data_IF_276928659115
#
_entry.id   IF_276928659115
#
_cell.length_a   1.000
_cell.length_b   1.000
_cell.length_c   1.000
_cell.angle_alpha   90.00
_cell.angle_beta   90.00
_cell.angle_gamma   90.00
#
_symmetry.space_group_name_H-M   'P 1'
#
loop_
_entity.id
_entity.type
_entity.pdbx_description
1 polymer ?
#
# COMPACT_ATOMS: atom_id res chain seq x y z
N UNK A 1 47.38 2.78 -36.18
CA UNK A 1 48.91 2.86 -36.64
C UNK A 1 48.92 2.13 -37.54
N UNK A 2 49.09 2.90 -39.44
CA UNK A 2 49.47 2.42 -40.57
C UNK A 2 50.45 1.38 -40.15
N UNK A 3 49.82 0.48 -41.04
CA UNK A 3 50.08 -0.89 -41.35
C UNK A 3 51.43 -0.78 -42.42
N UNK A 4 52.73 -1.02 -42.05
CA UNK A 4 53.39 -0.97 -43.14
C UNK A 4 53.41 -2.01 -43.11
N UNK A 5 52.75 -2.41 -45.06
CA UNK A 5 52.82 -3.63 -45.22
C UNK A 5 53.94 -4.63 -45.08
N UNK A 6 53.57 -5.63 -43.84
CA UNK A 6 54.76 -6.34 -43.16
C UNK A 6 55.58 -7.28 -44.32
N UNK A 7 56.65 -7.87 -44.67
CA UNK A 7 56.96 -7.97 -45.70
C UNK A 7 56.84 -9.38 -45.16
N UNK A 8 56.45 -10.22 -46.46
CA UNK A 8 55.73 -11.50 -46.38
C UNK A 8 57.14 -12.43 -46.68
N UNK A 9 57.34 -13.48 -46.76
CA UNK A 9 58.07 -14.27 -47.56
C UNK A 9 58.04 -14.52 -49.26
N UNK A 10 56.61 -14.19 -49.49
CA UNK A 10 56.37 -13.70 -51.05
C UNK A 10 57.30 -12.43 -51.45
N UNK A 11 56.95 -11.63 -50.84
CA UNK A 11 57.53 -10.38 -51.51
C UNK A 11 59.21 -10.67 -51.33
N UNK A 12 60.23 -11.50 -50.51
CA UNK A 12 61.11 -11.81 -50.83
C UNK A 12 61.55 -12.97 -51.74
N UNK A 13 60.91 -13.52 -52.11
CA UNK A 13 60.60 -14.37 -53.32
C UNK A 13 60.31 -13.16 -54.76
N UNK A 14 59.81 -12.98 -54.62
CA UNK A 14 59.19 -11.78 -56.12
C UNK A 14 60.59 -10.64 -55.85
N UNK A 15 61.60 -10.19 -54.80
CA UNK A 15 62.50 -9.40 -54.97
C UNK A 15 63.58 -9.95 -55.50
N UNK A 16 63.88 -11.51 -54.68
CA UNK A 16 64.96 -12.49 -55.25
C UNK A 16 64.86 -12.75 -56.84
N UNK A 17 63.71 -12.72 -57.57
CA UNK A 17 63.26 -12.69 -58.77
C UNK A 17 63.99 -11.92 -59.50
N UNK A 18 63.26 -10.59 -59.45
CA UNK A 18 63.99 -9.24 -60.04
C UNK A 18 65.09 -9.17 -59.79
N UNK A 19 65.58 -9.43 -58.69
CA UNK A 19 67.27 -9.26 -58.82
C UNK A 19 68.09 -10.50 -59.66
N UNK A 20 67.60 -11.71 -59.96
CA UNK A 20 68.16 -12.55 -60.30
C UNK A 20 67.85 -12.13 -61.87
N UNK A 21 67.02 -11.56 -62.34
CA UNK A 21 66.86 -10.86 -64.22
C UNK A 21 68.25 -9.77 -64.62
N UNK A 22 67.70 -8.70 -62.74
CA UNK A 22 68.91 -7.74 -63.44
C UNK A 22 70.47 -8.15 -63.86
N UNK A 23 70.32 -9.15 -62.73
CA UNK A 23 72.08 -10.60 -62.46
C UNK A 23 72.19 -10.79 -64.09
N UNK A 24 71.24 -11.64 -64.79
CA UNK A 24 71.13 -12.34 -66.03
C UNK A 24 71.59 -11.37 -67.04
N UNK A 25 70.92 -10.32 -67.32
CA UNK A 25 71.24 -8.74 -67.79
C UNK A 25 72.60 -8.57 -67.82
N UNK A 26 73.61 -8.45 -66.48
CA UNK A 26 74.97 -8.73 -66.51
C UNK A 26 75.83 -9.43 -67.10
N UNK A 27 75.60 -10.68 -66.68
CA UNK A 27 76.30 -11.80 -67.48
C UNK A 27 76.42 -12.13 -68.82
N UNK A 28 75.16 -11.29 -69.20
CA UNK A 28 74.88 -11.72 -71.06
C UNK A 28 76.21 -10.67 -71.42
N UNK A 29 76.19 -9.46 -70.76
CA UNK A 29 77.17 -8.37 -71.45
C UNK A 29 77.98 -8.01 -70.55
N UNK A 30 78.87 -8.39 -70.02
CA UNK A 30 79.47 -8.67 -68.61
C UNK A 30 80.72 -9.94 -68.73
N UNK A 31 80.05 -11.15 -68.90
CA UNK A 31 80.24 -12.26 -68.56
C UNK A 31 80.28 -12.43 -67.07
N UNK A 32 79.98 -14.00 -66.70
CA UNK A 32 79.98 -14.78 -65.43
C UNK A 32 80.87 -13.87 -64.35
N UNK A 33 81.98 -13.87 -64.55
CA UNK A 33 82.95 -13.30 -63.48
C UNK A 33 82.46 -12.31 -62.91
N UNK A 34 82.12 -11.05 -63.45
CA UNK A 34 81.80 -9.40 -63.04
C UNK A 34 80.82 -10.17 -61.71
N UNK A 35 79.97 -10.96 -62.28
CA UNK A 35 78.78 -11.29 -60.63
C UNK A 35 79.16 -11.94 -59.44
N UNK A 36 80.53 -13.32 -60.14
CA UNK A 36 80.71 -14.36 -59.40
C UNK A 36 80.98 -14.08 -57.79
N UNK A 37 81.41 -12.99 -57.25
CA UNK A 37 81.85 -12.86 -56.20
C UNK A 37 80.96 -12.11 -54.88
N UNK A 38 79.39 -11.40 -56.05
CA UNK A 38 78.67 -10.84 -55.26
C UNK A 38 77.25 -11.22 -55.71
N UNK A 39 77.41 -12.35 -55.86
CA UNK A 39 76.02 -13.73 -56.08
C UNK A 39 75.70 -14.37 -54.61
N UNK A 40 77.10 -14.66 -54.25
CA UNK A 40 76.89 -15.47 -53.00
C UNK A 40 76.52 -14.80 -51.58
N UNK A 41 76.72 -13.34 -51.72
CA UNK A 41 76.45 -12.59 -50.82
C UNK A 41 75.35 -11.95 -50.59
N UNK A 42 74.45 -11.78 -52.03
CA UNK A 42 73.12 -11.49 -51.97
C UNK A 42 72.22 -12.49 -51.34
N UNK A 43 72.81 -14.16 -52.02
CA UNK A 43 72.29 -15.35 -51.78
C UNK A 43 72.15 -14.95 -50.11
N UNK A 44 72.61 -15.44 -49.69
CA UNK A 44 73.19 -15.06 -47.57
C UNK A 44 71.89 -13.91 -47.28
N UNK A 45 72.20 -12.34 -47.82
CA UNK A 45 71.37 -11.60 -47.77
C UNK A 45 69.90 -12.23 -47.30
N UNK A 46 69.21 -12.62 -48.79
CA UNK A 46 68.27 -13.05 -49.26
C UNK A 46 67.31 -14.24 -48.80
N UNK A 47 68.31 -15.23 -47.81
CA UNK A 47 68.50 -16.74 -47.48
C UNK A 47 68.26 -15.90 -45.82
N UNK A 48 69.08 -14.54 -45.25
CA UNK A 48 68.44 -13.78 -44.14
C UNK A 48 67.15 -13.17 -43.76
N UNK A 49 66.76 -12.56 -44.40
CA UNK A 49 65.51 -11.95 -45.27
C UNK A 49 64.17 -12.96 -45.08
N UNK A 50 64.66 -14.04 -46.05
CA UNK A 50 63.68 -15.39 -45.90
C UNK A 50 63.67 -15.83 -44.29
N UNK A 51 64.57 -15.98 -43.76
CA UNK A 51 64.33 -16.50 -42.55
C UNK A 51 63.66 -15.60 -41.21
N UNK A 52 63.72 -13.80 -41.44
CA UNK A 52 62.82 -13.33 -41.25
C UNK A 52 61.71 -13.45 -41.19
N UNK A 53 61.66 -13.01 -42.15
CA UNK A 53 60.02 -13.12 -42.99
C UNK A 53 59.07 -13.85 -42.56
N UNK A 54 59.75 -14.86 -42.79
CA UNK A 54 58.89 -17.00 -41.87
C UNK A 54 58.67 -16.33 -40.34
N UNK A 55 59.96 -15.86 -39.86
CA UNK A 55 59.59 -15.76 -38.58
C UNK A 55 58.42 -14.90 -37.39
N UNK A 56 58.64 -13.81 -38.60
CA UNK A 56 57.80 -12.85 -38.27
C UNK A 56 56.29 -13.14 -38.81
N UNK A 57 56.01 -13.98 -39.95
CA UNK A 57 55.00 -14.31 -40.30
C UNK A 57 54.13 -15.84 -39.12
N UNK A 58 55.19 -16.35 -38.34
CA UNK A 58 54.75 -17.49 -37.55
C UNK A 58 54.41 -16.49 -36.17
N UNK A 59 55.18 -15.58 -35.75
CA UNK A 59 55.03 -14.45 -34.52
C UNK A 59 53.81 -13.58 -34.94
N UNK A 60 53.22 -13.41 -36.24
CA UNK A 60 51.73 -12.86 -36.32
C UNK A 60 51.00 -13.63 -36.22
N UNK A 61 51.48 -14.88 -36.68
CA UNK A 61 49.64 -16.11 -36.10
C UNK A 61 49.91 -15.94 -34.93
N UNK A 62 50.89 -16.13 -33.97
CA UNK A 62 50.61 -16.57 -32.60
C UNK A 62 50.27 -14.93 -32.09
N UNK A 63 50.54 -14.07 -32.47
CA UNK A 63 49.88 -12.90 -32.00
C UNK A 63 47.98 -12.87 -32.12
N UNK A 64 47.90 -13.42 -33.25
CA UNK A 64 46.37 -13.46 -33.83
C UNK A 64 45.78 -14.75 -32.90
N UNK A 65 46.23 -15.36 -32.68
CA UNK A 65 45.85 -16.63 -32.14
C UNK A 65 45.33 -16.43 -30.56
N UNK A 66 46.72 -15.76 -29.97
CA UNK A 66 46.67 -15.15 -28.39
C UNK A 66 45.80 -13.93 -27.86
N UNK A 67 45.60 -13.33 -29.09
CA UNK A 67 44.55 -12.13 -29.10
C UNK A 67 42.94 -12.98 -29.13
N UNK A 68 42.76 -14.09 -30.14
CA UNK A 68 41.52 -15.07 -30.21
C UNK A 68 41.09 -15.60 -28.45
N UNK A 69 42.34 -15.72 -27.87
CA UNK A 69 41.86 -16.40 -26.62
C UNK A 69 41.64 -15.31 -25.44
N UNK A 70 42.45 -14.51 -25.41
CA UNK A 70 42.40 -13.23 -24.51
C UNK A 70 40.63 -12.89 -24.85
N UNK A 71 40.42 -12.74 -26.30
CA UNK A 71 38.73 -12.29 -26.33
C UNK A 71 37.97 -13.20 -25.63
N UNK A 72 38.46 -14.40 -25.91
CA UNK A 72 37.08 -15.30 -25.56
C UNK A 72 37.61 -15.32 -23.99
N UNK A 73 38.70 -15.42 -23.42
CA UNK A 73 38.60 -15.58 -21.58
C UNK A 73 38.03 -14.06 -21.06
N UNK A 74 38.16 -12.73 -21.70
CA UNK A 74 36.97 -11.48 -21.27
C UNK A 74 35.93 -12.04 -21.29
N UNK A 75 35.05 -12.92 -22.28
CA UNK A 75 33.67 -12.85 -22.49
C UNK A 75 33.24 -14.03 -21.28
N UNK A 76 34.29 -15.01 -21.11
CA UNK A 76 33.92 -16.16 -20.42
C UNK A 76 33.94 -15.15 -18.84
N UNK A 77 35.29 -14.28 -18.40
CA UNK A 77 34.93 -14.18 -17.06
C UNK A 77 33.71 -12.78 -17.17
N UNK A 78 33.20 -12.29 -17.69
CA UNK A 78 32.45 -11.32 -17.92
C UNK A 78 30.74 -11.67 -17.71
N UNK A 79 30.82 -13.59 -18.10
CA UNK A 79 29.88 -14.35 -18.08
C UNK A 79 29.48 -14.69 -17.03
N UNK A 80 30.79 -15.55 -16.24
CA UNK A 80 31.17 -15.67 -14.72
C UNK A 80 30.48 -14.97 -13.66
N UNK A 81 30.84 -13.76 -13.92
CA UNK A 81 30.72 -12.18 -12.90
C UNK A 81 29.33 -12.11 -13.33
N UNK A 82 28.15 -12.35 -14.24
CA UNK A 82 26.60 -11.50 -14.68
C UNK A 82 25.91 -13.14 -14.16
N UNK A 83 26.27 -14.37 -14.13
CA UNK A 83 26.42 -15.48 -13.24
C UNK A 83 25.99 -15.48 -11.70
N UNK A 84 27.04 -14.91 -11.28
CA UNK A 84 27.38 -14.77 -9.80
C UNK A 84 26.25 -13.53 -9.53
N UNK A 85 26.02 -12.61 -10.02
CA UNK A 85 25.57 -11.76 -9.98
C UNK A 85 23.67 -12.10 -9.50
N UNK A 86 23.39 -13.06 -10.70
CA UNK A 86 21.94 -13.83 -10.78
C UNK A 86 21.78 -14.30 -9.97
N UNK A 87 23.13 -15.10 -8.95
CA UNK A 87 22.65 -16.34 -8.58
C UNK A 87 22.13 -15.56 -7.16
N UNK A 88 22.96 -14.39 -6.65
CA UNK A 88 22.63 -13.68 -5.77
C UNK A 88 21.64 -12.76 -5.38
N UNK A 89 21.29 -12.52 -6.62
CA UNK A 89 19.50 -11.64 -6.98
C UNK A 89 18.85 -13.05 -6.43
N UNK A 90 18.85 -14.18 -6.73
CA UNK A 90 17.98 -15.34 -6.72
C UNK A 90 17.74 -15.47 -5.31
N UNK A 91 19.06 -15.89 -4.84
CA UNK A 91 18.88 -15.95 -3.45
C UNK A 91 18.27 -15.20 -2.53
N UNK A 92 18.37 -13.95 -2.78
CA UNK A 92 17.78 -11.80 -2.34
C UNK A 92 16.50 -12.37 -2.53
N UNK A 93 16.07 -13.00 -3.70
CA UNK A 93 14.45 -12.88 -4.00
C UNK A 93 13.68 -14.25 -3.27
N UNK A 94 14.64 -15.06 -2.98
CA UNK A 94 14.00 -16.09 -2.27
C UNK A 94 14.04 -15.51 -0.31
N UNK A 95 14.66 -15.00 -0.21
CA UNK A 95 14.66 -14.41 1.04
C UNK A 95 13.57 -13.55 1.43
N UNK A 96 13.44 -12.56 0.30
CA UNK A 96 12.56 -11.53 0.43
C UNK A 96 11.35 -12.77 0.63
N UNK A 97 10.80 -13.52 0.02
CA UNK A 97 9.81 -14.42 -0.45
C UNK A 97 9.62 -14.83 1.11
N UNK A 98 10.85 -15.19 1.74
CA UNK A 98 10.20 -16.47 3.30
C UNK A 98 10.01 -14.88 4.05
N UNK A 99 10.37 -14.01 4.11
CA UNK A 99 10.10 -12.88 5.16
C UNK A 99 8.47 -12.38 4.62
N UNK A 100 8.23 -11.83 3.07
CA UNK A 100 7.00 -11.99 2.74
C UNK A 100 5.78 -12.62 3.48
N UNK A 101 6.09 -14.39 3.20
CA UNK A 101 5.09 -15.28 3.25
C UNK A 101 5.09 -15.12 5.36
N UNK A 102 6.11 -15.64 5.40
CA UNK A 102 5.79 -15.02 7.61
C UNK A 102 4.90 -13.48 8.08
N UNK A 103 5.52 -12.84 7.14
CA UNK A 103 4.38 -11.50 7.47
C UNK A 103 3.36 -11.55 7.20
N UNK A 104 3.15 -11.95 5.98
CA UNK A 104 1.61 -12.31 5.34
C UNK A 104 0.63 -13.00 6.56
N UNK A 105 1.50 -14.35 6.97
CA UNK A 105 0.96 -15.36 8.06
C UNK A 105 0.81 -14.73 9.67
N UNK A 106 1.75 -13.48 9.96
CA UNK A 106 1.81 -13.02 11.30
C UNK A 106 0.09 -11.87 10.88
N UNK A 107 0.11 -11.15 9.76
CA UNK A 107 -0.89 -10.53 9.69
C UNK A 107 -2.47 -10.94 9.60
N UNK A 108 -2.24 -12.50 9.03
CA UNK A 108 -3.48 -13.31 8.87
C UNK A 108 -4.02 -13.88 10.57
N UNK A 109 -2.95 -14.24 11.01
CA UNK A 109 -2.92 -14.36 12.97
C UNK A 109 -3.72 -13.11 13.79
N UNK A 110 -3.09 -11.57 13.45
CA UNK A 110 -3.39 -10.57 14.17
C UNK A 110 -5.02 -10.20 13.77
N UNK A 111 -5.04 -10.46 12.35
CA UNK A 111 -7.09 -10.33 11.86
C UNK A 111 -7.55 -11.47 12.39
N UNK A 112 -7.61 -12.53 12.72
CA UNK A 112 -8.22 -13.56 13.35
C UNK A 112 -8.42 -13.26 14.41
N UNK A 113 -7.25 -12.69 15.43
CA UNK A 113 -7.42 -12.49 16.71
C UNK A 113 -8.49 -10.97 17.20
N UNK A 114 -7.83 -10.33 16.15
CA UNK A 114 -9.37 -8.85 16.15
C UNK A 114 -10.53 -9.25 15.98
N UNK A 115 -10.54 -10.45 14.96
CA UNK A 115 -12.28 -10.92 14.73
C UNK A 115 -13.15 -11.69 16.03
N UNK A 116 -11.87 -12.42 16.36
CA UNK A 116 -12.61 -12.75 17.77
C UNK A 116 -12.67 -12.13 19.01
N UNK A 117 -11.88 -11.04 19.16
CA UNK A 117 -11.96 -9.27 20.36
C UNK A 117 -13.83 -8.91 19.43
N UNK A 118 -13.34 -8.78 18.35
CA UNK A 118 -15.18 -7.78 18.03
C UNK A 118 -16.04 -8.61 18.52
N UNK A 119 -15.91 -10.48 18.23
CA UNK A 119 -17.22 -11.18 18.52
C UNK A 119 -17.24 -11.00 20.33
N UNK A 120 -16.50 -11.43 20.59
CA UNK A 120 -16.41 -11.25 22.17
C UNK A 120 -17.15 -9.84 22.66
N UNK A 121 -15.83 -8.58 21.90
CA UNK A 121 -16.86 -7.12 22.58
C UNK A 121 -18.54 -7.57 21.71
N UNK A 122 -18.96 -7.17 20.91
CA UNK A 122 -20.66 -7.87 20.17
C UNK A 122 -21.42 -8.09 21.47
N UNK A 123 -20.85 -9.67 21.64
CA UNK A 123 -21.52 -10.46 22.57
C UNK A 123 -21.51 -9.83 24.53
N UNK A 124 -20.62 -8.88 24.53
CA UNK A 124 -20.58 -8.45 26.09
C UNK A 124 -21.41 -6.94 26.02
N UNK A 125 -21.60 -6.89 24.60
CA UNK A 125 -22.66 -5.69 24.73
C UNK A 125 -24.15 -5.85 24.20
N UNK A 126 -24.50 -6.93 23.91
CA UNK A 126 -25.64 -8.09 23.89
C UNK A 126 -25.79 -8.27 25.10
N UNK A 127 -25.43 -8.71 25.77
CA UNK A 127 -25.70 -8.87 27.21
C UNK A 127 -25.89 -7.92 28.36
N UNK A 128 -24.79 -7.15 28.10
CA UNK A 128 -25.19 -5.58 28.81
C UNK A 128 -26.85 -5.27 28.54
N UNK A 129 -26.69 -5.00 27.14
CA UNK A 129 -28.53 -4.33 26.89
C UNK A 129 -29.45 -5.67 27.34
N UNK A 130 -29.63 -6.91 27.40
CA UNK A 130 -30.27 -7.20 27.89
C UNK A 130 -30.14 -7.20 29.59
N UNK A 131 -29.57 -7.06 30.15
CA UNK A 131 -29.42 -7.24 32.03
C UNK A 131 -29.60 -5.51 32.34
N UNK A 132 -29.42 -4.62 31.03
CA UNK A 132 -30.27 -2.92 31.51
C UNK A 132 -31.52 -3.08 31.56
N UNK A 133 -32.12 -3.69 29.87
CA UNK A 133 -33.62 -3.87 29.87
C UNK A 133 -34.45 -4.63 30.95
N UNK A 134 -33.44 -5.72 31.77
CA UNK A 134 -33.75 -6.05 32.74
C UNK A 134 -33.89 -5.26 34.22
N UNK A 135 -32.96 -4.83 34.13
CA UNK A 135 -33.08 -3.26 35.13
C UNK A 135 -34.25 -2.72 35.15
N UNK A 136 -34.40 -2.30 34.02
CA UNK A 136 -35.59 -1.08 33.43
C UNK A 136 -37.07 -1.85 33.72
N UNK A 137 -36.96 -3.00 33.51
CA UNK A 137 -38.17 -3.29 33.77
C UNK A 137 -38.96 -3.75 35.11
N UNK A 138 -37.36 -4.03 35.97
CA UNK A 138 -37.76 -4.31 37.32
C UNK A 138 -38.34 -2.97 38.06
N UNK A 139 -37.20 -1.51 37.92
CA UNK A 139 -37.34 -0.29 38.19
C UNK A 139 -39.17 0.30 37.70
N UNK A 140 -39.41 0.21 36.72
CA UNK A 140 -41.17 0.36 36.48
C UNK A 140 -41.83 -0.55 37.01
N UNK A 141 -41.34 -1.85 37.17
CA UNK A 141 -42.91 -2.64 37.95
C UNK A 141 -42.78 -2.31 39.67
N UNK A 142 -41.55 -1.66 40.18
CA UNK A 142 -41.41 -1.29 41.59
C UNK A 142 -41.96 -0.04 41.37
N UNK A 143 -42.33 1.50 40.45
CA UNK A 143 -42.22 2.24 40.48
C UNK A 143 -44.28 2.16 40.28
N UNK A 144 -44.56 1.30 39.38
CA UNK A 144 -46.10 0.79 39.34
C UNK A 144 -46.89 0.46 40.96
N UNK A 145 -45.81 -0.25 41.56
CA UNK A 145 -46.01 -0.79 43.06
C UNK A 145 -46.10 0.16 44.45
N UNK A 146 -45.13 1.21 43.96
CA UNK A 146 -44.66 2.00 45.02
C UNK A 146 -46.09 3.53 44.97
N UNK A 147 -46.94 3.41 43.41
CA UNK A 147 -48.09 4.30 43.50
C UNK A 147 -49.04 3.85 43.59
N UNK A 148 -49.65 2.14 43.66
CA UNK A 148 -50.32 1.41 44.23
C UNK A 148 -50.36 1.54 45.57
N UNK A 149 -49.63 1.35 46.36
CA UNK A 149 -48.99 1.55 47.98
C UNK A 149 -48.99 2.77 48.11
N UNK A 150 -48.94 4.09 48.14
CA UNK A 150 -49.42 5.24 47.83
C UNK A 150 -50.85 5.68 47.50
N UNK A 151 -51.66 5.07 46.79
CA UNK A 151 -52.78 5.17 46.67
C UNK A 151 -53.92 4.68 47.69
N UNK A 152 -53.22 2.91 48.43
CA UNK A 152 -54.18 2.44 49.13
C UNK A 152 -54.09 3.06 50.62
N UNK A 153 -52.68 3.76 50.92
CA UNK A 153 -52.15 4.31 52.12
C UNK A 153 -52.96 6.08 52.55
N UNK A 154 -53.04 6.60 50.66
CA UNK A 154 -54.30 7.41 50.74
C UNK A 154 -55.52 7.09 51.32
N UNK A 155 -55.77 6.07 50.59
CA UNK A 155 -57.27 5.52 50.93
C UNK A 155 -57.36 5.16 52.50
N UNK A 156 -56.29 4.36 53.06
CA UNK A 156 -56.42 4.35 54.62
C UNK A 156 -56.19 5.75 55.43
N UNK A 157 -55.55 6.69 55.10
CA UNK A 157 -55.60 7.73 56.02
C UNK A 157 -56.70 8.84 55.91
N UNK A 158 -57.83 8.74 54.33
CA UNK A 158 -58.86 9.43 54.84
C UNK A 158 -60.41 8.27 55.40
N UNK A 159 -59.97 6.88 55.33
CA UNK A 159 -60.89 6.10 56.21
C UNK A 159 -60.27 7.21 57.87
N UNK A 160 -59.25 6.81 58.18
CA UNK A 160 -58.94 7.33 59.79
C UNK A 160 -59.76 8.89 60.13
N UNK A 161 -58.95 9.56 59.04
CA UNK A 161 -59.78 10.83 59.02
C UNK A 161 -61.26 10.59 59.19
N UNK A 162 -62.43 10.09 58.83
CA UNK A 162 -63.68 9.61 59.17
C UNK A 162 -64.33 9.34 59.57
N UNK A 163 -62.98 8.53 60.61
CA UNK A 163 -63.71 7.43 61.76
C UNK A 163 -62.65 8.32 63.21
N UNK A 164 -62.16 9.67 63.35
CA UNK A 164 -61.84 10.37 64.15
C UNK A 164 -62.14 12.26 63.90
N UNK A 165 -63.77 12.12 64.31
CA UNK A 165 -64.08 13.10 64.42
C UNK A 165 -63.27 14.35 65.41
N UNK A 166 -63.20 15.53 65.24
CA UNK A 166 -62.66 17.06 65.60
C UNK A 166 -62.51 16.62 67.44
N UNK A 167 -62.40 15.98 68.02
CA UNK A 167 -62.17 15.81 69.49
C UNK A 167 -61.34 14.77 70.03
N UNK A 168 -60.19 16.05 70.69
CA UNK A 168 -59.18 15.88 71.83
C UNK A 168 -58.20 14.64 72.08
N UNK A 169 -57.16 14.88 72.00
CA UNK A 169 -55.81 14.13 72.08
C UNK A 169 -54.56 14.63 71.67
N UNK A 170 -53.82 15.64 72.33
CA UNK A 170 -52.42 15.53 72.07
C UNK A 170 -51.82 14.55 72.91
N UNK A 171 -50.73 14.17 71.92
CA UNK A 171 -49.91 12.90 72.98
C UNK A 171 -49.88 11.84 72.07
N UNK A 172 -48.86 12.43 70.57
CA UNK A 172 -48.49 11.00 69.57
C UNK A 172 -47.28 11.97 68.80
N UNK A 173 -46.48 12.91 69.16
CA UNK A 173 -45.15 12.74 68.78
C UNK A 173 -44.02 11.89 69.12
N UNK A 174 -43.00 11.60 68.46
CA UNK A 174 -42.25 10.15 68.41
C UNK A 174 -43.16 8.82 67.80
N UNK A 175 -43.20 8.67 66.24
CA UNK A 175 -42.26 7.55 65.60
C UNK A 175 -42.75 8.33 63.91
N UNK A 176 -42.37 9.60 63.02
CA UNK A 176 -42.33 9.23 62.10
C UNK A 176 -41.23 9.24 61.75
N UNK A 177 -40.51 7.76 61.50
CA UNK A 177 -39.38 7.84 60.46
C UNK A 177 -39.91 8.12 59.52
N UNK A 178 -39.60 8.55 59.27
CA UNK A 178 -39.97 9.65 57.36
C UNK A 178 -39.54 8.13 56.63
N UNK A 179 -40.45 7.19 56.01
CA UNK A 179 -39.97 6.46 54.47
C UNK A 179 -39.68 7.33 54.00
N UNK A 180 -40.15 8.86 53.68
CA UNK A 180 -39.59 9.55 52.77
C UNK A 180 -38.01 10.17 52.72
N UNK A 181 -37.34 10.34 53.99
CA UNK A 181 -35.63 9.92 54.15
C UNK A 181 -35.09 8.60 53.83
N UNK A 182 -35.83 7.36 53.78
CA UNK A 182 -35.23 6.64 53.24
C UNK A 182 -34.82 6.50 51.73
N UNK A 183 -36.54 6.97 51.40
CA UNK A 183 -36.45 6.63 49.91
C UNK A 183 -35.55 8.11 49.21
N UNK A 184 -35.48 9.19 49.87
CA UNK A 184 -34.56 10.35 49.22
C UNK A 184 -32.97 9.49 49.82
N UNK A 185 -32.73 8.86 50.53
CA UNK A 185 -31.15 8.19 50.52
C UNK A 185 -31.19 7.17 49.24
N UNK A 186 -32.33 6.36 49.16
CA UNK A 186 -32.27 5.61 48.23
C UNK A 186 -32.33 6.11 46.77
N UNK A 187 -32.87 7.21 46.25
CA UNK A 187 -32.71 7.78 45.01
C UNK A 187 -31.70 8.66 45.07
N UNK A 188 -31.21 8.84 46.28
CA UNK A 188 -29.75 9.96 46.29
C UNK A 188 -28.62 8.84 45.61
N UNK A 189 -28.64 7.70 46.36
CA UNK A 189 -27.81 6.27 46.01
C UNK A 189 -27.54 5.84 44.60
N UNK A 190 -29.02 5.87 44.38
CA UNK A 190 -29.27 5.44 42.57
C UNK A 190 -28.72 6.48 41.83
N UNK A 191 -29.07 8.11 41.96
CA UNK A 191 -28.50 8.78 40.87
C UNK A 191 -27.36 9.03 40.82
N UNK A 192 -26.62 8.13 41.67
CA UNK A 192 -24.56 8.81 41.74
C UNK A 192 -24.57 7.61 41.18
N UNK A 193 -25.26 6.70 41.75
CA UNK A 193 -24.49 5.02 40.36
C UNK A 193 -24.99 5.49 38.78
N UNK A 194 -25.77 6.04 38.20
CA UNK A 194 -26.38 6.33 37.50
C UNK A 194 -25.61 7.40 36.72
N UNK A 195 -25.38 8.32 37.24
CA UNK A 195 -24.26 9.41 36.80
C UNK A 195 -22.49 8.95 36.99
N UNK A 196 -22.19 7.61 37.45
CA UNK A 196 -21.12 7.11 37.38
C UNK A 196 -20.80 6.44 36.30
N UNK A 197 -22.33 6.20 35.67
CA UNK A 197 -22.19 5.04 34.19
C UNK A 197 -22.37 5.58 33.16
N UNK A 198 -22.16 7.56 33.40
CA UNK A 198 -21.75 8.53 32.23
C UNK A 198 -20.34 8.50 31.61
N UNK A 199 -19.56 7.21 32.09
CA UNK A 199 -18.77 7.54 30.71
C UNK A 199 -19.21 7.05 29.56
N UNK A 200 -19.31 8.17 28.69
CA UNK A 200 -19.67 7.91 27.29
C UNK A 200 -17.97 8.15 27.46
N UNK A 201 -17.28 7.16 27.15
CA UNK A 201 -16.05 7.30 26.38
C UNK A 201 -16.29 7.83 25.03
N UNK A 202 -16.11 8.84 24.70
CA UNK A 202 -15.74 9.61 23.34
C UNK A 202 -14.84 9.40 22.89
N UNK A 203 -14.43 8.17 22.31
CA UNK A 203 -13.35 7.33 21.65
C UNK A 203 -13.98 8.84 20.28
N UNK A 204 -13.05 9.42 20.35
CA UNK A 204 -12.66 10.29 18.96
C UNK A 204 -11.74 9.20 18.40
N UNK A 205 -11.98 8.74 17.65
CA UNK A 205 -10.10 7.50 16.94
C UNK A 205 -10.59 8.91 15.50
N UNK A 206 -9.19 9.97 16.10
CA UNK A 206 -8.28 10.85 15.07
C UNK A 206 -7.09 10.38 14.91
N UNK A 207 -6.94 9.63 14.06
CA UNK A 207 -5.14 9.71 14.28
C UNK A 207 -4.83 10.97 12.83
N UNK A 208 -4.22 12.00 13.64
CA UNK A 208 -2.94 12.29 12.49
C UNK A 208 -1.77 13.23 13.48
N UNK A 209 -0.86 12.54 13.52
CA UNK A 209 0.35 12.99 13.89
C UNK A 209 1.28 14.62 13.71
N UNK A 210 1.44 15.13 14.83
CA UNK A 210 2.79 15.89 14.89
C UNK A 210 3.00 16.54 16.57
N UNK A 211 4.30 16.62 17.15
CA UNK A 211 4.82 16.53 18.44
C UNK A 211 4.69 18.26 19.03
N UNK A 212 4.67 18.36 20.21
CA UNK A 212 5.71 19.42 20.53
C UNK A 212 4.45 20.38 21.07
N UNK A 213 4.09 20.57 22.33
CA UNK A 213 3.91 21.71 23.55
C UNK A 213 3.13 20.92 24.99
N UNK A 214 4.30 21.70 25.91
CA UNK A 214 4.49 20.83 27.08
C UNK A 214 2.99 21.53 28.12
N UNK A 215 2.61 21.15 29.46
CA UNK A 215 1.20 21.27 30.09
C UNK A 215 1.95 22.36 30.98
N UNK A 216 1.06 23.71 31.22
CA UNK A 216 1.12 24.74 31.50
C UNK A 216 -0.28 24.80 32.14
N UNK A 217 -0.62 24.90 33.39
CA UNK A 217 -1.15 24.81 34.66
C UNK A 217 -1.67 26.74 35.06
N UNK A 218 -2.71 26.99 34.09
CA UNK A 218 -3.42 28.08 35.41
C UNK A 218 -5.05 27.98 35.32
N UNK A 219 -5.34 28.39 36.21
CA UNK A 219 -6.67 28.17 37.11
C UNK A 219 -7.14 29.34 36.79
N UNK A 220 -7.52 30.15 36.02
CA UNK A 220 -8.28 30.70 36.22
C UNK A 220 -9.68 31.10 36.59
N UNK A 221 -9.66 31.79 37.76
CA UNK A 221 -10.96 32.41 38.29
C UNK A 221 -12.01 32.44 37.17
N UNK A 222 -13.11 31.90 36.65
CA UNK A 222 -14.15 32.05 35.91
C UNK A 222 -15.46 33.16 36.68
N UNK A 223 -15.58 34.15 36.48
CA UNK A 223 -16.98 35.13 36.66
C UNK A 223 -18.15 34.43 36.45
N UNK A 224 -18.93 34.75 37.44
CA UNK A 224 -20.30 33.93 37.80
C UNK A 224 -21.54 33.70 36.03
N UNK A 225 -21.29 35.04 35.53
CA UNK A 225 -21.55 35.43 34.34
C UNK A 225 -20.75 34.63 32.96
N UNK A 226 -19.16 34.42 33.07
CA UNK A 226 -18.90 33.28 32.15
C UNK A 226 -18.84 31.94 32.18
N UNK A 227 -19.45 31.38 33.99
CA UNK A 227 -20.18 30.17 34.09
C UNK A 227 -21.20 29.90 33.32
N UNK A 228 -22.06 30.87 33.71
CA UNK A 228 -22.99 30.89 33.20
C UNK A 228 -23.75 30.73 31.43
N UNK A 229 -22.44 31.31 30.54
CA UNK A 229 -22.78 31.59 29.12
C UNK A 229 -21.94 30.20 28.84
N UNK A 230 -20.94 29.78 29.53
CA UNK A 230 -20.24 28.58 29.45
C UNK A 230 -21.65 27.22 29.13
N UNK A 231 -22.03 27.28 30.38
CA UNK A 231 -23.09 26.04 30.85
C UNK A 231 -24.41 26.29 29.40
N UNK A 232 -25.03 27.56 28.87
CA UNK A 232 -25.63 27.82 27.99
C UNK A 232 -25.18 27.10 26.91
N UNK A 233 -24.09 27.60 26.53
CA UNK A 233 -23.31 26.86 25.39
C UNK A 233 -22.93 25.69 25.42
N UNK A 234 -22.83 25.34 26.40
CA UNK A 234 -22.85 23.45 26.39
C UNK A 234 -24.10 22.76 26.72
N UNK A 235 -25.59 23.08 26.22
CA UNK A 235 -26.73 23.43 26.36
C UNK A 235 -27.16 22.76 27.40
N UNK A 236 -26.48 23.28 28.20
CA UNK A 236 -27.61 23.28 30.12
C UNK A 236 -27.82 25.01 30.42
N UNK A 237 -29.48 24.64 29.73
CA UNK A 237 -29.73 25.90 30.36
C UNK A 237 -29.57 26.20 32.21
N UNK A 238 -29.45 27.43 32.19
CA UNK A 238 -29.56 27.90 33.26
C UNK A 238 -30.15 28.96 33.64
N UNK A 239 -31.79 29.14 34.25
CA UNK A 239 -32.30 29.86 34.26
C UNK A 239 -32.75 30.33 35.48
N UNK A 240 -32.84 31.63 35.78
CA UNK A 240 -33.13 32.32 36.44
C UNK A 240 -34.47 32.11 37.44
N UNK A 241 -34.50 31.63 38.51
CA UNK A 241 -35.56 31.56 39.68
C UNK A 241 -36.69 32.47 39.58
N UNK A 242 -35.92 33.92 39.28
CA UNK A 242 -36.86 35.17 39.70
C UNK A 242 -37.29 35.96 38.76
N UNK A 243 -37.52 35.08 37.09
CA UNK A 243 -37.93 35.28 35.96
C UNK A 243 -39.10 35.64 36.01
N UNK A 244 -40.32 36.66 36.00
CA UNK A 244 -41.51 36.77 35.22
C UNK A 244 -41.77 36.08 33.83
N UNK A 245 -41.16 36.24 33.00
CA UNK A 245 -40.88 35.40 31.87
C UNK A 245 -41.09 33.99 31.66
N UNK A 246 -40.02 33.89 32.94
CA UNK A 246 -39.41 32.09 32.64
C UNK A 246 -41.03 31.54 32.25
N UNK A 247 -40.40 30.66 30.64
CA UNK A 247 -41.61 29.82 30.22
C UNK A 247 -42.02 28.42 31.36
N UNK A 248 -42.92 28.24 31.93
CA UNK A 248 -43.78 27.59 32.52
C UNK A 248 -44.56 26.27 31.93
N UNK A 249 -44.20 25.52 31.96
CA UNK A 249 -44.76 24.42 31.34
C UNK A 249 -45.48 23.63 32.30
N UNK A 250 -46.62 23.24 31.97
CA UNK A 250 -47.20 22.21 32.72
C UNK A 250 -46.69 20.80 32.58
N UNK A 251 -46.78 20.21 34.21
CA UNK A 251 -46.60 18.99 34.33
C UNK A 251 -46.58 18.25 33.53
N UNK A 252 -47.85 18.12 32.54
CA UNK A 252 -48.35 16.96 31.58
C UNK A 252 -47.52 17.65 29.86
N UNK A 253 -47.38 18.39 29.68
CA UNK A 253 -46.21 18.78 28.85
C UNK A 253 -45.10 19.04 29.22
N UNK A 254 -44.02 18.47 30.41
CA UNK A 254 -43.28 18.63 30.82
C UNK A 254 -43.21 16.71 30.66
N UNK A 255 -44.20 16.22 30.48
CA UNK A 255 -44.22 14.78 31.09
C UNK A 255 -44.07 14.14 29.25
N UNK A 256 -45.10 14.55 28.49
CA UNK A 256 -45.26 14.82 27.37
C UNK A 256 -43.62 14.96 25.91
N UNK A 257 -43.23 16.16 26.64
CA UNK A 257 -41.84 16.56 26.21
C UNK A 257 -40.60 15.31 26.52
N UNK A 258 -40.95 14.38 27.86
CA UNK A 258 -39.68 13.88 28.69
C UNK A 258 -40.10 12.44 27.80
N UNK A 259 -41.43 12.10 27.56
CA UNK A 259 -41.67 10.95 26.74
C UNK A 259 -41.19 10.93 25.57
N UNK A 260 -41.16 11.82 24.38
CA UNK A 260 -40.56 12.51 23.31
C UNK A 260 -39.03 12.71 22.98
N UNK A 261 -38.78 13.47 23.99
CA UNK A 261 -37.25 13.09 24.17
C UNK A 261 -36.83 11.70 23.88
N UNK A 262 -37.32 10.75 24.92
CA UNK A 262 -36.64 9.56 25.51
C UNK A 262 -37.08 8.55 23.86
N UNK A 263 -38.16 8.53 23.21
CA UNK A 263 -38.49 8.29 22.01
C UNK A 263 -37.74 8.60 21.00
N UNK A 264 -37.31 9.95 20.28
CA UNK A 264 -36.36 10.49 19.74
C UNK A 264 -34.92 9.95 19.89
N UNK A 265 -34.41 9.89 21.39
CA UNK A 265 -33.34 9.48 21.73
C UNK A 265 -33.22 7.40 21.20
N UNK A 266 -34.51 7.28 21.33
CA UNK A 266 -34.22 5.50 21.02
C UNK A 266 -33.80 5.53 19.05
N UNK A 267 -34.67 6.25 18.96
CA UNK A 267 -34.71 6.23 17.57
C UNK A 267 -32.91 6.63 16.95
N UNK A 268 -32.57 7.70 17.60
CA UNK A 268 -31.00 8.18 17.48
C UNK A 268 -30.03 7.25 17.50
N UNK A 269 -30.29 6.55 18.77
CA UNK A 269 -29.56 5.57 18.72
C UNK A 269 -29.37 4.53 17.76
N UNK A 270 -30.78 3.69 17.49
CA UNK A 270 -31.02 2.70 16.05
C UNK A 270 -30.27 3.50 15.03
N UNK A 271 -30.45 4.90 14.53
CA UNK A 271 -30.04 5.22 13.43
C UNK A 271 -28.45 5.55 13.32
N UNK A 272 -27.95 5.88 14.27
CA UNK A 272 -26.46 5.83 15.09
C UNK A 272 -25.96 4.44 14.62
N UNK A 273 -26.67 3.49 15.48
CA UNK A 273 -25.98 1.90 15.09
C UNK A 273 -26.20 1.50 13.62
N UNK A 274 -27.33 2.06 12.75
CA UNK A 274 -27.06 1.72 11.83
C UNK A 274 -26.17 2.12 10.73
N UNK A 275 -25.81 3.82 10.89
CA UNK A 275 -24.97 4.48 10.34
C UNK A 275 -23.75 4.16 11.08
N UNK A 276 -23.15 3.86 11.79
CA UNK A 276 -22.23 2.82 12.50
C UNK A 276 -21.93 1.66 11.60
N UNK A 277 -22.76 0.80 10.78
CA UNK A 277 -22.45 -0.28 10.81
C UNK A 277 -22.24 0.56 8.98
N UNK A 278 -22.66 1.01 8.37
CA UNK A 278 -22.53 1.69 7.00
C UNK A 278 -20.48 2.21 6.99
N UNK A 279 -20.49 3.25 8.19
CA UNK A 279 -19.38 3.68 8.28
C UNK A 279 -18.00 2.78 8.36
N UNK A 280 -18.51 1.60 9.04
CA UNK A 280 -17.77 0.65 9.01
C UNK A 280 -17.31 -0.27 7.64
N UNK A 281 -18.69 -0.52 6.97
CA UNK A 281 -18.48 -1.23 5.83
C UNK A 281 -18.02 0.12 4.64
N UNK A 282 -17.90 1.39 4.92
CA UNK A 282 -17.59 2.65 4.29
C UNK A 282 -15.95 3.00 4.19
N UNK A 283 -15.18 2.34 5.35
CA UNK A 283 -13.31 2.63 5.84
C UNK A 283 -12.72 1.36 5.05
N UNK A 284 -13.52 0.25 4.38
CA UNK A 284 -13.09 -0.69 3.25
C UNK A 284 -13.04 0.33 1.98
N UNK A 285 -12.29 0.47 1.54
CA UNK A 285 -12.15 0.80 -0.11
C UNK A 285 -12.58 -1.08 -0.39
N UNK A 286 -13.76 -0.79 -1.59
CA UNK A 286 -14.43 -2.24 -1.77
C UNK A 286 -13.70 -2.53 -2.07
N UNK A 287 -14.41 -4.13 -2.18
CA UNK A 287 -13.01 -5.11 -2.72
C UNK A 287 -12.81 -4.99 -4.15
N UNK A 288 -11.98 -4.23 -4.62
CA UNK A 288 -11.83 -4.32 -6.05
C UNK A 288 -10.84 -6.07 -6.17
N UNK A 289 -11.42 -6.99 -6.50
CA UNK A 289 -11.74 -8.20 -6.34
C UNK A 289 -12.38 -8.46 -7.51
N UNK A 290 -12.39 -7.98 -9.13
CA UNK A 290 -12.63 -8.52 -10.06
C UNK A 290 -11.38 -8.82 -10.10
N UNK A 291 -10.97 -10.23 -10.46
CA UNK A 291 -9.70 -10.12 -11.42
C UNK A 291 -9.34 -8.99 -12.37
N UNK A 292 -8.09 -8.37 -12.14
CA UNK A 292 -7.69 -6.68 -12.63
C UNK A 292 -7.81 -7.49 -14.64
N UNK A 293 -8.24 -6.90 -15.09
CA UNK A 293 -8.38 -7.58 -16.20
C UNK A 293 -6.87 -7.61 -16.69
N UNK A 294 -6.47 -8.67 -17.49
CA UNK A 294 -4.84 -8.95 -17.53
C UNK A 294 -4.97 -8.36 -18.80
N UNK A 295 -3.80 -7.06 -18.82
CA UNK A 295 -3.71 -6.15 -19.86
C UNK A 295 -3.72 -7.19 -21.05
N UNK A 296 -4.10 -7.01 -22.70
CA UNK A 296 -4.12 -7.93 -23.85
C UNK A 296 -2.52 -8.12 -23.67
N UNK A 297 -2.18 -9.52 -24.44
CA UNK A 297 -0.92 -10.21 -24.45
C UNK A 297 -0.10 -9.00 -25.62
N UNK A 298 -0.71 -7.96 -26.24
CA UNK A 298 0.24 -7.27 -26.86
C UNK A 298 1.61 -6.39 -26.33
N UNK A 299 0.79 -6.14 -24.91
CA UNK A 299 1.76 -5.41 -24.33
C UNK A 299 2.86 -6.16 -23.40
N UNK A 300 2.81 -7.17 -23.56
CA UNK A 300 4.17 -7.81 -22.72
C UNK A 300 5.29 -8.43 -23.97
N UNK A 301 4.91 -8.33 -24.94
CA UNK A 301 5.91 -8.94 -25.98
C UNK A 301 5.34 -7.65 -27.55
N UNK A 302 5.83 -6.24 -27.95
CA UNK A 302 5.90 -5.87 -28.53
C UNK A 302 6.13 -6.73 -30.09
N UNK A 303 5.04 -6.87 -30.25
CA UNK A 303 4.70 -7.41 -31.97
C UNK A 303 5.96 -6.68 -32.91
N UNK A 304 6.78 -7.61 -33.52
CA UNK A 304 7.42 -6.70 -34.27
C UNK A 304 6.81 -6.41 -35.71
N UNK A 305 5.60 -6.17 -35.89
CA UNK A 305 4.89 -5.83 -37.12
C UNK A 305 4.35 -4.63 -37.36
N UNK A 306 3.97 -3.65 -36.18
CA UNK A 306 3.94 -2.13 -36.33
C UNK A 306 4.54 -1.22 -36.67
N UNK A 307 5.42 -1.26 -38.36
CA UNK A 307 6.02 -0.44 -38.90
C UNK A 307 5.55 0.82 -39.12
N UNK A 308 4.64 1.49 -37.92
CA UNK A 308 4.02 2.81 -38.13
C UNK A 308 5.71 3.77 -37.44
N UNK A 309 6.85 3.84 -37.89
CA UNK A 309 7.46 5.19 -37.62
C UNK A 309 7.66 5.83 -38.64
N UNK A 310 7.85 7.32 -38.19
CA UNK A 310 7.84 8.47 -39.13
C UNK A 310 8.97 8.31 -40.74
N UNK A 311 10.22 7.38 -40.19
CA UNK A 311 11.02 6.83 -41.11
C UNK A 311 10.14 6.11 -42.51
N UNK A 312 8.68 5.70 -42.01
CA UNK A 312 8.13 4.93 -43.70
C UNK A 312 7.37 6.22 -44.14
N UNK A 313 7.04 7.34 -43.15
CA UNK A 313 6.24 8.54 -43.54
C UNK A 313 7.64 9.22 -45.17
N UNK A 314 8.79 9.41 -44.28
CA UNK A 314 9.62 9.99 -45.23
C UNK A 314 9.94 9.17 -46.30
N UNK A 315 10.61 7.31 -46.00
CA UNK A 315 10.93 6.89 -47.09
C UNK A 315 9.75 6.75 -48.50
N UNK A 316 8.21 7.04 -48.24
CA UNK A 316 6.84 7.41 -49.05
C UNK A 316 6.56 8.24 -49.85
N UNK A 317 7.31 9.47 -49.20
CA UNK A 317 7.46 10.49 -49.97
C UNK A 317 8.30 10.80 -51.00
N UNK A 318 9.25 10.07 -50.34
CA UNK A 318 10.67 10.55 -51.44
C UNK A 318 11.28 9.42 -52.40
N UNK A 319 10.57 8.53 -52.33
CA UNK A 319 10.96 7.28 -53.39
C UNK A 319 10.36 7.47 -54.49
N UNK A 320 9.00 8.15 -55.04
CA UNK A 320 8.15 8.33 -55.71
C UNK A 320 9.31 9.24 -57.03
N UNK A 321 10.63 9.97 -56.60
CA UNK A 321 11.17 10.81 -57.85
C UNK A 321 12.73 10.19 -57.47
N UNK A 322 12.73 8.80 -58.22
CA UNK A 322 13.85 8.07 -58.78
C UNK A 322 13.87 6.79 -59.35
N UNK A 323 14.55 6.88 -60.22
CA UNK A 323 14.61 5.92 -61.36
C UNK A 323 13.56 4.76 -61.78
N UNK A 324 13.08 4.43 -62.74
CA UNK A 324 12.76 3.45 -63.60
C UNK A 324 13.77 2.68 -64.01
N UNK A 325 13.82 1.72 -63.88
CA UNK A 325 14.46 0.23 -64.94
C UNK A 325 14.49 -1.04 -64.61
N UNK A 326 13.51 -1.81 -65.11
CA UNK A 326 14.01 -3.35 -65.71
C UNK A 326 14.25 -4.34 -64.43
N UNK A 327 14.19 -5.51 -64.84
CA UNK A 327 13.90 -6.46 -65.76
C UNK A 327 13.21 -7.98 -65.45
N UNK A 328 11.88 -8.78 -66.42
CA UNK A 328 11.61 -9.48 -65.79
C UNK A 328 12.06 -10.86 -65.65
N UNK A 329 11.75 -11.86 -64.83
CA UNK A 329 11.47 -12.79 -65.47
C UNK A 329 10.72 -13.50 -64.42
N UNK A 330 9.30 -14.39 -65.05
CA UNK A 330 8.85 -15.56 -65.56
C UNK A 330 9.39 -16.80 -64.25
N UNK A 331 8.54 -17.48 -63.91
CA UNK A 331 7.05 -17.73 -64.02
C UNK A 331 6.73 -19.42 -63.55
N UNK A 332 5.69 -19.43 -63.72
CA UNK A 332 4.91 -20.88 -63.44
C UNK A 332 4.78 -21.76 -62.30
N UNK A 333 3.64 -22.38 -62.15
CA UNK A 333 3.31 -23.92 -61.80
C UNK A 333 3.03 -23.68 -59.96
N UNK A 334 2.33 -24.39 -59.69
CA UNK A 334 1.21 -25.56 -59.59
C UNK A 334 1.31 -26.33 -58.87
N UNK A 335 1.01 -26.83 -57.90
CA UNK A 335 1.02 -27.90 -57.18
C UNK A 335 0.70 -28.15 -55.54
N UNK A 336 -0.47 -28.26 -55.09
CA UNK A 336 -0.79 -29.05 -54.31
C UNK A 336 -0.18 -29.89 -53.18
N UNK A 337 -1.04 -29.90 -52.24
CA UNK A 337 -1.36 -30.74 -51.35
C UNK A 337 0.00 -31.18 -50.17
N UNK A 338 0.03 -31.51 -49.18
CA UNK A 338 0.84 -32.26 -48.36
C UNK A 338 0.20 -32.31 -46.82
N UNK A 339 -0.63 -32.94 -46.09
CA UNK A 339 -0.28 -32.97 -44.53
C UNK A 339 0.97 -33.64 -44.23
N UNK A 340 1.32 -33.39 -43.53
CA UNK A 340 2.52 -34.52 -42.45
C UNK A 340 1.89 -34.51 -41.07
N UNK A 341 1.14 -34.95 -40.23
CA UNK A 341 1.06 -35.47 -38.93
C UNK A 341 2.15 -34.90 -37.43
#
# INVERSE_FOLDING_TARGET
MPTSDMLSVADVYDAASAIGKDFELIIDRYGVDAVAGLMPKVISVLEELEDLATRHETESKELVDLQRVVDRLETEKVLVKLKATVEAQRDQIRSLQRELAQRQADVEALQSQSDRLARMNAEIRRRHCVSKRQAQHLLESKADLEVRLQAKEQLLREMKDCVVGPEAGAGAEAVSFSIKDVESSINNKYLGLISSCNLDANVKSGQHGHPGATPSNLMTSMTEEQLIEKLNSEGKMIIDRSDPNRPRFTITELREVLMERNELKTKLIEVEEELSVYRQAGDDDAPVQGPINKEPDEKLYPDKSTDIGIKQFFRRKFSLVGNGQRLRRGGNGGGQSGKIV
#
